data_IF_099098021836
#
_entry.id   IF_099098021836
#
_cell.length_a   1.000
_cell.length_b   1.000
_cell.length_c   1.000
_cell.angle_alpha   90.00
_cell.angle_beta   90.00
_cell.angle_gamma   90.00
#
_symmetry.space_group_name_H-M   'P 1'
#
loop_
_entity.id
_entity.type
_entity.pdbx_description
1 polymer ?
#
# COMPACT_ATOMS: atom_id res chain seq x y z
N UNK A 1 -0.49 -16.20 -20.07
CA UNK A 1 -0.91 -17.93 -20.01
C UNK A 1 -0.26 -18.70 -19.74
N UNK A 2 -1.39 -19.40 -18.62
CA UNK A 2 -0.56 -20.76 -18.12
C UNK A 2 -1.19 -21.67 -18.78
N UNK A 3 -0.73 -22.99 -19.06
CA UNK A 3 -1.33 -24.21 -19.61
C UNK A 3 -2.04 -25.07 -18.89
N UNK A 4 -3.16 -25.24 -19.11
CA UNK A 4 -4.01 -26.49 -18.32
C UNK A 4 -3.39 -27.76 -18.54
N UNK A 5 -3.38 -28.85 -17.46
CA UNK A 5 -3.14 -29.57 -17.36
C UNK A 5 -4.17 -30.94 -16.97
N UNK A 6 -3.90 -31.92 -18.52
CA UNK A 6 -5.00 -32.92 -18.06
C UNK A 6 -4.53 -34.64 -17.91
N UNK A 7 -5.85 -34.81 -17.60
CA UNK A 7 -6.29 -36.06 -17.68
C UNK A 7 -7.35 -36.78 -17.63
N UNK A 8 -7.59 -37.61 -18.80
CA UNK A 8 -8.55 -37.96 -19.77
C UNK A 8 -8.44 -39.16 -20.18
N UNK A 9 -9.55 -39.85 -20.48
CA UNK A 9 -9.91 -41.39 -21.25
C UNK A 9 -9.49 -40.72 -22.60
N UNK A 10 -8.76 -41.77 -23.43
CA UNK A 10 -8.52 -41.96 -24.85
C UNK A 10 -9.84 -42.46 -25.56
N UNK A 11 -9.60 -42.82 -26.59
CA UNK A 11 -10.43 -43.69 -27.64
C UNK A 11 -10.35 -45.24 -27.30
N UNK A 12 -9.24 -46.04 -26.67
CA UNK A 12 -8.92 -46.91 -26.18
C UNK A 12 -9.63 -47.36 -24.44
N UNK A 13 -10.25 -46.32 -23.97
CA UNK A 13 -10.55 -46.29 -22.69
C UNK A 13 -9.48 -46.43 -22.02
N UNK A 14 -8.44 -45.79 -21.83
CA UNK A 14 -7.49 -45.97 -21.24
C UNK A 14 -7.10 -44.19 -20.71
N UNK A 15 -6.56 -44.17 -19.38
CA UNK A 15 -6.31 -42.70 -19.42
C UNK A 15 -4.84 -41.87 -19.47
N UNK A 16 -5.16 -41.23 -20.36
CA UNK A 16 -3.68 -40.40 -21.17
C UNK A 16 -3.97 -39.04 -20.18
N UNK A 17 -2.26 -38.78 -20.38
CA UNK A 17 -2.04 -37.69 -19.37
C UNK A 17 -1.22 -36.48 -19.37
N UNK A 18 -1.47 -35.33 -19.85
CA UNK A 18 -0.83 -33.98 -20.21
C UNK A 18 -0.70 -32.78 -19.31
N UNK A 19 0.61 -33.56 -18.73
CA UNK A 19 1.30 -32.46 -17.50
C UNK A 19 2.05 -31.26 -17.96
N UNK A 20 1.30 -29.87 -17.17
CA UNK A 20 2.40 -28.75 -17.75
C UNK A 20 3.76 -28.38 -16.62
N UNK A 21 4.75 -27.69 -16.24
CA UNK A 21 5.32 -27.39 -15.80
C UNK A 21 5.95 -25.81 -16.27
N UNK A 22 6.19 -24.99 -15.41
CA UNK A 22 6.71 -23.78 -15.69
C UNK A 22 7.75 -23.49 -14.57
N UNK A 23 8.77 -23.28 -14.88
CA UNK A 23 10.24 -22.42 -14.75
C UNK A 23 10.02 -21.05 -15.06
N UNK A 24 9.99 -20.20 -13.73
CA UNK A 24 10.09 -18.98 -13.99
C UNK A 24 11.49 -18.43 -12.82
N UNK A 25 12.40 -18.98 -12.14
CA UNK A 25 13.16 -19.48 -11.52
C UNK A 25 14.37 -18.64 -11.70
N UNK A 26 15.02 -18.41 -13.29
CA UNK A 26 15.89 -17.57 -13.96
C UNK A 26 15.72 -16.10 -14.57
N UNK A 27 14.31 -15.74 -14.34
CA UNK A 27 13.40 -14.75 -14.36
C UNK A 27 13.29 -13.88 -12.88
N UNK A 28 13.22 -12.54 -12.87
CA UNK A 28 12.97 -11.60 -11.89
C UNK A 28 11.43 -11.76 -11.36
N UNK A 29 10.71 -12.91 -12.28
CA UNK A 29 9.41 -13.23 -11.91
C UNK A 29 8.83 -14.19 -10.82
N UNK A 30 8.09 -14.38 -9.93
CA UNK A 30 7.32 -15.73 -9.13
C UNK A 30 5.95 -15.74 -9.01
N UNK A 31 5.12 -16.83 -8.88
CA UNK A 31 4.09 -17.24 -9.02
C UNK A 31 3.64 -16.40 -7.49
N UNK A 32 2.47 -15.64 -7.53
CA UNK A 32 2.58 -14.66 -6.16
C UNK A 32 1.54 -15.96 -5.98
N UNK A 33 1.43 -15.94 -4.87
CA UNK A 33 1.09 -16.53 -3.42
C UNK A 33 -0.19 -16.05 -2.63
N UNK A 34 -0.46 -14.91 -3.30
CA UNK A 34 -1.91 -14.17 -2.74
C UNK A 34 -3.07 -14.28 -3.65
N UNK A 35 -2.85 -14.32 -5.57
CA UNK A 35 -3.18 -14.40 -6.04
C UNK A 35 -3.61 -15.24 -6.75
N UNK A 36 -2.67 -16.72 -6.99
CA UNK A 36 -3.04 -17.74 -7.46
C UNK A 36 -3.58 -18.94 -6.72
N UNK A 37 -4.11 -20.06 -7.10
CA UNK A 37 -4.47 -20.90 -6.49
C UNK A 37 -4.18 -22.18 -7.28
N UNK A 38 -3.63 -22.79 -6.85
CA UNK A 38 -3.80 -24.62 -7.64
C UNK A 38 -5.41 -25.26 -7.41
N UNK A 39 -5.49 -25.23 -8.59
CA UNK A 39 -6.94 -25.77 -9.14
C UNK A 39 -7.03 -26.86 -9.55
N UNK A 40 -8.01 -27.87 -9.10
CA UNK A 40 -8.15 -29.39 -9.49
C UNK A 40 -9.28 -29.42 -9.75
N UNK A 41 -9.91 -29.87 -10.99
CA UNK A 41 -11.26 -30.26 -11.56
C UNK A 41 -11.60 -31.59 -11.84
N UNK A 42 -12.69 -32.19 -11.69
CA UNK A 42 -12.74 -33.65 -12.04
C UNK A 42 -13.28 -34.39 -10.52
N UNK A 43 -13.86 -35.68 -10.58
CA UNK A 43 -14.41 -36.53 -9.93
C UNK A 43 -13.29 -37.97 -9.74
N UNK A 44 -13.45 -38.17 -8.60
CA UNK A 44 -12.50 -39.23 -7.86
C UNK A 44 -10.51 -38.46 -8.36
N UNK A 45 -10.50 -37.37 -8.50
CA UNK A 45 -9.41 -36.63 -9.26
C UNK A 45 -8.68 -36.09 -8.01
N UNK A 46 -6.96 -36.24 -7.91
CA UNK A 46 -5.76 -35.86 -6.50
C UNK A 46 -4.96 -35.66 -7.63
N UNK A 47 -4.98 -34.41 -7.46
CA UNK A 47 -3.71 -33.80 -8.39
C UNK A 47 -2.47 -33.07 -7.21
N UNK A 48 -1.13 -33.26 -7.64
CA UNK A 48 -0.26 -32.56 -7.01
C UNK A 48 0.67 -31.43 -8.00
N UNK A 49 1.01 -31.02 -7.00
CA UNK A 49 1.91 -29.11 -7.66
C UNK A 49 3.55 -29.49 -6.66
N UNK A 50 4.28 -29.56 -7.35
CA UNK A 50 5.35 -29.53 -7.09
C UNK A 50 6.62 -28.44 -6.96
N UNK A 51 7.28 -27.88 -6.12
CA UNK A 51 7.69 -26.73 -6.26
C UNK A 51 9.19 -26.72 -7.08
N UNK A 52 10.02 -27.84 -6.62
CA UNK A 52 11.13 -27.99 -7.97
C UNK A 52 11.00 -28.99 -8.49
N UNK A 53 12.40 -29.55 -9.43
CA UNK A 53 11.87 -30.35 -10.48
C UNK A 53 12.58 -31.85 -9.92
N UNK A 54 13.35 -31.80 -8.97
CA UNK A 54 13.50 -33.32 -7.65
C UNK A 54 12.81 -33.54 -6.86
N UNK A 55 11.16 -33.31 -6.94
CA UNK A 55 10.27 -33.55 -6.26
C UNK A 55 10.44 -34.02 -5.03
N UNK A 56 11.53 -33.48 -4.04
CA UNK A 56 11.63 -33.42 -3.20
C UNK A 56 11.28 -32.27 -2.05
N UNK A 57 10.72 -31.14 -2.72
CA UNK A 57 11.04 -30.16 -1.60
C UNK A 57 9.31 -29.84 -1.47
N UNK A 58 8.97 -28.92 -1.73
CA UNK A 58 7.51 -28.61 -1.35
C UNK A 58 5.92 -29.23 -2.35
N UNK A 59 6.01 -29.99 -1.83
CA UNK A 59 4.91 -30.82 -2.19
C UNK A 59 3.43 -30.43 -1.76
N UNK A 60 2.90 -30.04 -2.43
CA UNK A 60 0.60 -29.83 -2.09
C UNK A 60 -0.03 -30.71 -3.07
N UNK A 61 -1.56 -30.97 -2.68
CA UNK A 61 -1.78 -31.08 -3.51
C UNK A 61 -3.36 -31.28 -2.93
N UNK A 62 -4.52 -31.39 -3.92
CA UNK A 62 -6.04 -31.36 -4.32
C UNK A 62 -6.17 -32.05 -4.57
N UNK A 63 -7.48 -32.60 -3.84
CA UNK A 63 -8.12 -33.69 -3.92
C UNK A 63 -9.83 -33.50 -4.51
N UNK A 64 -10.75 -34.18 -5.10
CA UNK A 64 -11.86 -33.86 -5.50
C UNK A 64 -12.77 -35.00 -5.57
N UNK A 65 -13.77 -35.15 -5.30
CA UNK A 65 -14.94 -35.87 -5.27
C UNK A 65 -16.17 -35.98 -5.93
N UNK A 66 -17.05 -36.88 -6.78
CA UNK A 66 -18.42 -36.88 -6.64
C UNK A 66 -19.23 -38.02 -6.85
N UNK A 67 -20.12 -38.30 -6.57
CA UNK A 67 -20.52 -39.68 -7.05
C UNK A 67 -21.85 -39.26 -8.73
N UNK A 68 -22.94 -38.06 -8.52
CA UNK A 68 -22.87 -37.23 -9.69
C UNK A 68 -22.75 -36.18 -9.73
N UNK A 69 -23.17 -35.87 -10.92
CA UNK A 69 -23.40 -34.51 -11.48
C UNK A 69 -24.42 -33.44 -10.76
N UNK A 70 -25.43 -34.27 -10.13
CA UNK A 70 -26.13 -33.27 -8.80
C UNK A 70 -26.04 -32.85 -7.44
N UNK A 71 -24.52 -33.51 -7.40
CA UNK A 71 -23.92 -33.14 -6.23
C UNK A 71 -22.94 -31.98 -6.05
N UNK A 72 -23.08 -31.50 -7.39
CA UNK A 72 -22.30 -30.10 -8.20
C UNK A 72 -22.56 -28.90 -7.85
N UNK A 73 -22.48 -28.19 -7.31
CA UNK A 73 -23.07 -26.68 -7.85
C UNK A 73 -21.74 -25.60 -8.93
N UNK A 74 -22.57 -24.82 -9.37
CA UNK A 74 -21.77 -23.98 -10.21
C UNK A 74 -21.38 -22.56 -9.03
N UNK A 75 -19.98 -22.27 -9.04
CA UNK A 75 -19.18 -21.44 -8.59
C UNK A 75 -18.98 -21.80 -7.27
N UNK A 76 -19.60 -23.63 -6.86
CA UNK A 76 -18.48 -23.91 -5.62
C UNK A 76 -16.69 -24.79 -5.79
N UNK A 77 -16.38 -24.61 -4.84
CA UNK A 77 -14.80 -25.06 -5.37
C UNK A 77 -14.52 -25.66 -4.04
N UNK A 78 -15.18 -26.35 -3.31
CA UNK A 78 -15.03 -27.23 -1.80
C UNK A 78 -15.09 -28.44 -1.63
N UNK A 79 -13.95 -29.12 -2.83
CA UNK A 79 -14.03 -30.67 -2.79
C UNK A 79 -15.04 -31.20 -3.77
N UNK A 80 -16.30 -30.54 -4.20
CA UNK A 80 -17.30 -31.42 -5.21
C UNK A 80 -17.31 -31.02 -6.74
N UNK A 81 -16.49 -32.10 -7.22
CA UNK A 81 -15.81 -31.53 -8.61
C UNK A 81 -15.18 -30.26 -8.95
N UNK A 82 -15.11 -29.63 -7.83
CA UNK A 82 -13.81 -28.62 -7.78
C UNK A 82 -12.67 -28.69 -6.30
N UNK A 83 -11.82 -28.59 -6.14
CA UNK A 83 -10.76 -28.18 -5.31
C UNK A 83 -9.59 -27.22 -5.44
N UNK A 84 -9.38 -25.98 -4.50
CA UNK A 84 -8.74 -25.26 -4.53
C UNK A 84 -7.65 -25.44 -3.26
N UNK A 85 -6.49 -25.10 -3.85
CA UNK A 85 -5.25 -24.79 -2.44
C UNK A 85 -4.21 -23.86 -2.55
N UNK A 86 -3.80 -23.09 -1.57
CA UNK A 86 -2.75 -22.21 -1.79
C UNK A 86 -1.37 -22.77 -2.03
N UNK A 87 -0.98 -21.66 -2.75
CA UNK A 87 0.68 -21.58 -3.44
C UNK A 87 1.64 -21.04 -1.93
N UNK A 88 3.02 -22.08 -1.37
CA UNK A 88 3.70 -20.94 -0.85
C UNK A 88 4.17 -20.00 -1.33
N UNK A 89 4.87 -18.86 -0.43
CA UNK A 89 5.71 -18.15 -1.10
C UNK A 89 7.12 -18.60 -1.15
N UNK A 90 7.93 -17.52 -2.34
CA UNK A 90 8.95 -17.64 -3.09
C UNK A 90 8.87 -18.84 -4.36
N UNK A 91 7.91 -19.43 -4.74
CA UNK A 91 7.82 -20.57 -5.42
C UNK A 91 8.01 -20.10 -6.80
N UNK A 92 9.22 -20.29 -7.55
CA UNK A 92 9.62 -20.08 -9.09
C UNK A 92 9.88 -20.25 -10.16
N UNK A 93 9.74 -21.93 -9.73
CA UNK A 93 9.01 -23.24 -10.67
C UNK A 93 7.82 -23.96 -9.64
N UNK A 94 7.00 -24.22 -11.24
CA UNK A 94 5.73 -25.80 -10.59
C UNK A 94 5.86 -26.57 -11.75
N UNK A 95 5.45 -28.13 -11.00
CA UNK A 95 5.08 -29.00 -11.96
C UNK A 95 3.84 -29.53 -11.47
N UNK A 96 3.11 -30.14 -12.44
CA UNK A 96 1.84 -30.66 -12.19
C UNK A 96 1.78 -32.23 -12.65
N UNK A 97 1.11 -32.58 -11.37
CA UNK A 97 1.61 -34.58 -11.46
C UNK A 97 -0.22 -34.93 -11.25
N UNK A 98 -0.55 -36.15 -11.55
CA UNK A 98 -1.67 -36.48 -11.37
C UNK A 98 -1.90 -37.70 -10.06
N UNK A 99 -2.27 -38.76 -9.62
CA UNK A 99 -2.55 -39.49 -8.74
C UNK A 99 -2.85 -40.61 -9.42
N UNK A 100 -2.62 -41.84 -9.80
CA UNK A 100 -2.83 -43.31 -10.55
C UNK A 100 -3.36 -43.57 -9.42
N UNK A 101 -4.02 -44.13 -8.23
CA UNK A 101 -4.18 -44.97 -7.52
C UNK A 101 -6.15 -44.61 -7.48
N UNK A 102 -7.01 -43.48 -8.29
CA UNK A 102 -8.20 -43.30 -8.36
C UNK A 102 -8.73 -44.14 -9.47
N UNK A 103 -9.87 -45.17 -8.68
CA UNK A 103 -10.83 -45.94 -10.02
C UNK A 103 -11.72 -45.05 -10.10
N UNK A 104 -11.90 -44.32 -11.32
CA UNK A 104 -12.48 -43.67 -12.25
C UNK A 104 -13.77 -44.14 -13.45
N UNK A 105 -13.49 -45.82 -13.56
CA UNK A 105 -14.43 -46.21 -14.13
C UNK A 105 -15.80 -46.79 -13.87
N UNK A 106 -16.32 -46.02 -12.97
CA UNK A 106 -17.61 -45.79 -12.30
C UNK A 106 -18.29 -44.63 -13.15
N UNK A 107 -17.07 -43.51 -13.17
CA UNK A 107 -17.73 -41.97 -13.48
C UNK A 107 -17.10 -41.26 -14.90
N UNK A 108 -16.79 -41.88 -15.76
CA UNK A 108 -16.20 -42.27 -16.72
C UNK A 108 -17.58 -41.48 -18.06
N UNK A 109 -18.56 -42.51 -17.98
CA UNK A 109 -19.36 -41.62 -18.40
C UNK A 109 -20.22 -40.48 -18.38
N UNK A 110 -20.01 -39.76 -17.60
CA UNK A 110 -20.13 -38.05 -17.27
C UNK A 110 -18.89 -37.08 -16.57
N UNK A 111 -17.49 -37.87 -16.01
CA UNK A 111 -16.80 -37.17 -15.77
C UNK A 111 -15.45 -37.78 -16.87
N UNK A 112 -15.41 -37.74 -18.16
CA UNK A 112 -14.27 -38.26 -18.71
C UNK A 112 -12.96 -37.38 -18.54
N UNK A 113 -12.69 -36.09 -18.14
CA UNK A 113 -11.74 -35.50 -18.04
C UNK A 113 -11.61 -34.86 -16.75
N UNK A 114 -10.29 -34.72 -16.03
CA UNK A 114 -9.78 -34.13 -14.79
C UNK A 114 -8.75 -33.50 -15.48
N UNK A 115 -8.78 -32.20 -14.70
CA UNK A 115 -7.86 -30.97 -15.21
C UNK A 115 -6.64 -30.40 -13.74
N UNK A 116 -6.11 -29.90 -13.44
CA UNK A 116 -4.86 -29.69 -12.81
C UNK A 116 -4.26 -28.38 -13.32
N UNK A 117 -4.66 -27.09 -12.71
CA UNK A 117 -3.88 -26.07 -13.11
C UNK A 117 -3.67 -24.88 -12.07
N UNK A 118 -2.73 -24.06 -12.23
CA UNK A 118 -2.02 -22.63 -11.21
C UNK A 118 -2.95 -21.45 -12.13
N UNK A 119 -3.92 -20.90 -11.33
CA UNK A 119 -4.64 -19.80 -11.64
C UNK A 119 -4.92 -19.18 -11.15
N UNK A 120 -4.94 -17.60 -11.79
CA UNK A 120 -5.84 -16.59 -11.26
C UNK A 120 -7.43 -16.90 -10.17
N UNK A 121 -7.16 -16.79 -9.24
CA UNK A 121 -8.38 -17.18 -8.19
C UNK A 121 -9.37 -15.96 -8.15
N UNK A 122 -9.08 -15.15 -8.50
CA UNK A 122 -10.75 -13.78 -8.29
C UNK A 122 -10.99 -14.19 -10.55
N UNK A 123 -10.40 -14.46 -11.52
CA UNK A 123 -10.16 -15.04 -12.73
C UNK A 123 -11.41 -16.44 -13.35
N UNK A 124 -11.22 -16.96 -11.77
CA UNK A 124 -11.86 -18.45 -11.65
C UNK A 124 -12.99 -18.66 -10.83
N UNK A 125 -13.99 -18.92 -12.33
CA UNK A 125 -15.32 -19.71 -11.22
C UNK A 125 -15.58 -20.97 -11.70
N UNK A 126 -15.82 -21.62 -10.83
CA UNK A 126 -16.57 -23.55 -11.30
C UNK A 126 -17.49 -23.45 -11.90
N UNK A 127 -17.42 -24.40 -13.15
CA UNK A 127 -19.13 -24.50 -14.02
C UNK A 127 -19.10 -26.30 -14.02
N UNK A 128 -20.06 -26.71 -13.65
CA UNK A 128 -20.50 -28.10 -13.72
C UNK A 128 -20.39 -28.60 -15.31
N UNK A 129 -20.25 -28.03 -16.12
CA UNK A 129 -20.06 -28.44 -17.40
C UNK A 129 -18.52 -28.54 -17.45
N UNK A 130 -17.96 -27.99 -16.87
CA UNK A 130 -16.34 -28.39 -17.25
C UNK A 130 -16.08 -29.60 -16.61
N UNK A 131 -17.14 -30.60 -16.38
CA UNK A 131 -16.74 -31.88 -15.79
C UNK A 131 -17.42 -33.06 -16.90
N UNK A 132 -18.74 -32.71 -17.34
CA UNK A 132 -19.44 -33.33 -18.08
C UNK A 132 -19.04 -33.07 -19.66
N UNK A 133 -17.66 -32.22 -19.78
CA UNK A 133 -17.46 -31.46 -21.50
C UNK A 133 -15.96 -31.35 -20.87
N UNK A 134 -15.43 -30.99 -22.15
CA UNK A 134 -14.23 -30.80 -22.58
C UNK A 134 -13.55 -29.01 -22.39
N UNK A 135 -14.79 -28.10 -22.15
CA UNK A 135 -15.09 -26.81 -22.30
C UNK A 135 -14.02 -26.14 -21.48
N UNK A 136 -13.59 -26.62 -20.27
CA UNK A 136 -12.89 -25.87 -19.50
C UNK A 136 -11.02 -25.85 -20.06
N UNK A 137 -10.71 -26.92 -21.04
CA UNK A 137 -10.01 -27.15 -21.99
C UNK A 137 -9.61 -26.51 -23.44
N UNK A 138 -11.13 -26.73 -23.91
CA UNK A 138 -11.14 -26.26 -24.94
C UNK A 138 -11.17 -24.56 -25.43
N UNK A 139 -11.52 -23.56 -23.90
CA UNK A 139 -11.50 -22.54 -23.97
C UNK A 139 -10.10 -21.62 -23.87
N UNK A 140 -10.13 -20.69 -24.76
CA UNK A 140 -8.76 -19.83 -24.42
C UNK A 140 -7.84 -21.03 -25.40
N UNK A 141 -8.14 -21.87 -25.87
CA UNK A 141 -6.94 -22.82 -26.43
C UNK A 141 -5.96 -23.69 -24.95
N UNK A 142 -6.86 -24.18 -24.09
CA UNK A 142 -6.27 -24.89 -23.24
C UNK A 142 -5.35 -24.03 -22.11
N UNK A 143 -5.89 -22.94 -22.16
CA UNK A 143 -4.82 -21.93 -21.41
C UNK A 143 -5.93 -20.98 -20.20
N UNK A 144 -5.38 -20.38 -19.17
CA UNK A 144 -5.68 -19.79 -18.26
C UNK A 144 -4.85 -18.56 -17.63
N UNK A 145 -5.23 -17.51 -16.81
CA UNK A 145 -4.40 -16.12 -16.60
C UNK A 145 -3.53 -16.88 -15.33
N UNK A 146 -2.70 -16.25 -15.06
CA UNK A 146 -1.71 -16.53 -13.29
C UNK A 146 -1.20 -15.09 -13.42
N UNK A 147 -1.06 -14.66 -11.93
CA UNK A 147 -0.17 -13.72 -12.01
C UNK A 147 1.17 -14.03 -11.32
N UNK A 148 1.93 -12.66 -11.81
CA UNK A 148 3.11 -12.69 -11.51
C UNK A 148 3.63 -11.99 -10.45
N UNK A 149 4.37 -12.10 -9.47
CA UNK A 149 5.04 -11.17 -8.45
C UNK A 149 6.34 -10.87 -9.60
N UNK A 150 6.90 -9.80 -9.43
CA UNK A 150 8.50 -9.43 -9.84
C UNK A 150 9.21 -9.22 -8.62
N UNK A 151 10.24 -8.60 -8.49
CA UNK A 151 11.46 -8.39 -7.64
C UNK A 151 12.56 -8.51 -8.61
N UNK A 152 13.80 -7.36 -8.02
CA UNK A 152 15.06 -7.03 -8.32
C UNK A 152 15.71 -8.47 -7.43
N UNK A 153 16.12 -9.63 -8.86
CA UNK A 153 17.10 -10.49 -8.37
C UNK A 153 17.93 -11.00 -9.41
N UNK A 154 18.69 -12.13 -9.20
CA UNK A 154 19.34 -12.50 -10.09
C UNK A 154 19.66 -14.14 -9.60
N UNK A 155 18.48 -15.04 -10.12
CA UNK A 155 18.28 -16.36 -10.39
C UNK A 155 18.02 -16.79 -8.39
N UNK A 156 19.59 -17.37 -7.93
CA UNK A 156 19.64 -17.72 -6.62
C UNK A 156 20.59 -16.62 -5.76
N UNK A 157 21.26 -16.10 -6.64
CA UNK A 157 21.68 -14.36 -5.73
C UNK A 157 20.77 -13.49 -5.58
N UNK A 158 20.00 -13.44 -4.37
CA UNK A 158 18.76 -12.07 -4.34
C UNK A 158 19.13 -11.51 -2.90
N UNK A 159 19.61 -10.57 -3.09
CA UNK A 159 19.79 -9.56 -2.00
C UNK A 159 18.59 -9.04 -1.38
N UNK A 160 18.66 -8.99 0.29
CA UNK A 160 17.82 -7.93 0.58
C UNK A 160 18.26 -6.34 0.55
N UNK A 161 17.07 -5.50 0.55
CA UNK A 161 17.55 -4.22 0.56
C UNK A 161 18.57 -3.83 1.24
N UNK A 162 19.18 -3.98 2.62
CA UNK A 162 20.11 -3.79 3.31
C UNK A 162 21.41 -3.92 2.31
N UNK A 163 21.70 -5.52 2.44
CA UNK A 163 22.77 -5.90 1.18
C UNK A 163 22.76 -5.43 0.12
N UNK A 164 21.54 -4.57 -0.80
CA UNK A 164 21.67 -3.88 -1.89
C UNK A 164 22.15 -2.62 -2.12
N UNK A 165 22.21 -2.02 -1.03
CA UNK A 165 22.51 -0.64 -0.63
C UNK A 165 24.16 -0.69 -0.31
N UNK A 166 24.54 -1.51 0.32
CA UNK A 166 25.94 -1.63 0.45
C UNK A 166 27.20 -2.23 -0.33
N UNK A 167 25.89 -3.03 -1.47
CA UNK A 167 27.07 -3.55 -2.54
C UNK A 167 27.35 -2.35 -3.24
N UNK A 168 28.43 -1.65 -3.20
CA UNK A 168 28.96 -0.77 -4.19
C UNK A 168 29.40 -1.54 -5.78
N UNK A 169 28.77 -2.21 -6.19
CA UNK A 169 29.31 -2.81 -7.32
C UNK A 169 28.58 -2.33 -8.77
N UNK A 170 27.71 -1.57 -8.62
CA UNK A 170 26.57 -0.69 -9.46
C UNK A 170 25.26 -1.35 -9.52
N UNK A 171 25.59 -2.61 -9.07
CA UNK A 171 24.07 -3.20 -9.31
C UNK A 171 22.48 -3.05 -8.29
N UNK A 172 22.98 -1.89 -7.85
CA UNK A 172 21.57 -1.39 -6.85
C UNK A 172 20.54 -0.72 -7.78
N UNK A 173 19.78 -0.90 -7.90
CA UNK A 173 18.69 -0.75 -8.80
C UNK A 173 18.08 1.10 -8.87
N UNK A 174 17.71 1.06 -7.10
CA UNK A 174 17.05 2.54 -6.53
C UNK A 174 18.12 3.42 -6.81
N UNK A 175 17.99 4.35 -8.10
CA UNK A 175 19.07 5.24 -8.53
C UNK A 175 18.82 6.40 -7.89
N UNK A 176 17.36 6.50 -7.99
CA UNK A 176 17.27 8.41 -7.58
C UNK A 176 16.97 8.35 -5.95
N UNK A 177 17.72 9.69 -5.36
CA UNK A 177 17.31 10.04 -3.77
C UNK A 177 16.26 9.70 -3.53
N UNK A 178 14.96 10.44 -4.18
CA UNK A 178 13.48 9.97 -3.97
C UNK A 178 12.85 8.88 -3.88
N UNK A 179 14.21 7.77 -4.07
CA UNK A 179 13.19 6.37 -4.35
C UNK A 179 13.72 5.46 -2.88
N UNK A 180 13.56 4.51 -2.09
CA UNK A 180 13.42 3.83 -1.18
C UNK A 180 13.17 2.35 -1.73
N UNK A 181 14.16 1.66 -1.21
CA UNK A 181 14.08 0.44 -1.35
C UNK A 181 13.10 -0.33 -0.13
N UNK A 182 12.14 -1.69 -0.63
CA UNK A 182 12.11 -2.13 -0.01
C UNK A 182 11.96 -3.74 0.09
N UNK A 183 11.78 -4.57 0.87
CA UNK A 183 11.84 -6.17 0.66
C UNK A 183 10.66 -6.63 -0.03
N UNK A 184 10.89 -7.72 -0.98
CA UNK A 184 9.70 -8.37 -1.61
C UNK A 184 9.13 -9.18 -0.51
N UNK A 185 7.70 -9.13 -0.53
CA UNK A 185 7.00 -9.96 0.54
C UNK A 185 6.55 -10.72 0.01
N UNK A 186 7.26 -11.47 -1.05
CA UNK A 186 6.86 -12.75 -2.14
C UNK A 186 8.35 -13.32 -1.95
N UNK A 187 9.67 -13.58 -0.99
CA UNK A 187 10.54 -14.28 -1.08
C UNK A 187 11.65 -13.09 -1.51
N UNK A 188 12.64 -13.76 -1.56
CA UNK A 188 14.03 -13.27 -1.35
C UNK A 188 14.34 -12.13 -2.77
N UNK A 189 15.02 -11.17 -2.34
CA UNK A 189 15.01 -9.75 -3.33
C UNK A 189 14.16 -8.93 -2.94
N UNK A 190 14.64 -7.22 -3.90
CA UNK A 190 13.81 -5.77 -3.28
C UNK A 190 12.89 -5.47 -4.67
N UNK A 191 12.58 -4.15 -4.19
CA UNK A 191 11.79 -3.39 -4.93
C UNK A 191 11.87 -2.00 -4.49
N UNK A 192 11.89 -1.32 -5.74
CA UNK A 192 12.31 0.26 -5.25
C UNK A 192 10.96 1.24 -5.72
N UNK A 193 10.40 1.73 -4.38
CA UNK A 193 9.48 2.59 -4.63
C UNK A 193 9.86 4.00 -4.30
N UNK A 194 8.65 5.06 -5.01
CA UNK A 194 8.48 6.14 -4.55
C UNK A 194 8.85 6.66 -3.11
N UNK A 195 9.78 7.59 -2.60
CA UNK A 195 9.12 8.15 -1.38
C UNK A 195 8.12 8.79 -1.33
N UNK A 196 7.79 9.35 -0.07
CA UNK A 196 6.52 10.41 0.28
C UNK A 196 6.40 11.73 -0.65
N UNK A 197 5.35 11.73 -0.80
CA UNK A 197 5.49 13.65 -1.73
C UNK A 197 6.32 13.28 -3.24
N UNK A 198 6.61 11.89 -3.87
CA UNK A 198 6.80 11.32 -5.02
C UNK A 198 5.77 10.08 -5.97
N UNK A 199 6.24 10.66 -7.08
CA UNK A 199 5.40 9.78 -7.77
C UNK A 199 6.22 9.63 -9.32
N UNK A 200 5.83 8.37 -10.22
CA UNK A 200 6.37 8.18 -11.48
C UNK A 200 7.13 6.66 -11.16
N UNK A 201 8.10 6.82 -12.10
CA UNK A 201 9.24 5.50 -12.04
C UNK A 201 10.41 5.29 -11.36
N UNK A 202 10.54 4.18 -10.32
CA UNK A 202 10.91 4.54 -9.70
C UNK A 202 12.93 3.72 -9.61
N UNK A 203 12.56 3.26 -11.03
CA UNK A 203 13.75 2.50 -11.36
C UNK A 203 14.34 3.53 -12.62
N UNK A 204 13.73 4.75 -13.30
CA UNK A 204 14.73 5.32 -13.94
C UNK A 204 15.24 6.61 -13.21
N UNK A 205 16.79 6.98 -13.32
CA UNK A 205 17.14 8.40 -12.92
C UNK A 205 16.19 9.61 -12.91
N UNK A 206 15.92 10.05 -14.14
CA UNK A 206 14.72 10.87 -14.42
C UNK A 206 12.93 10.43 -14.16
N UNK A 207 13.35 9.59 -13.74
CA UNK A 207 11.85 8.94 -13.73
C UNK A 207 10.61 9.14 -12.57
N UNK A 208 10.93 10.26 -11.63
CA UNK A 208 10.25 11.06 -10.70
C UNK A 208 9.54 12.21 -11.05
N UNK A 209 8.53 12.03 -10.51
CA UNK A 209 7.57 13.68 -10.53
C UNK A 209 7.38 14.04 -8.99
N UNK A 210 7.68 15.17 -8.73
CA UNK A 210 7.43 15.51 -7.46
C UNK A 210 5.51 15.72 -7.47
N UNK A 211 5.13 14.88 -6.60
CA UNK A 211 3.51 15.76 -6.39
C UNK A 211 3.31 16.64 -5.96
N UNK A 212 2.48 17.30 -6.93
CA UNK A 212 1.99 18.51 -6.45
C UNK A 212 1.07 18.26 -5.44
N UNK A 213 1.64 18.28 -4.34
CA UNK A 213 0.23 18.34 -3.16
C UNK A 213 -1.11 19.49 -3.31
N UNK A 214 -0.62 20.46 -3.73
CA UNK A 214 -1.25 21.52 -4.04
C UNK A 214 -1.92 21.45 -5.56
N UNK A 215 -1.65 20.48 -6.26
CA UNK A 215 -2.78 19.96 -7.07
C UNK A 215 -4.12 18.46 -6.85
N UNK A 216 -2.90 17.77 -6.36
CA UNK A 216 -4.21 16.93 -5.67
C UNK A 216 -4.73 16.72 -4.86
N UNK A 217 -4.43 18.04 -3.79
CA UNK A 217 -4.85 18.12 -2.60
C UNK A 217 -4.84 19.69 -2.50
N UNK A 218 -5.78 20.47 -3.45
CA UNK A 218 -5.07 22.09 -3.53
C UNK A 218 -4.76 22.57 -2.33
N UNK A 219 -3.59 23.73 -2.45
CA UNK A 219 -3.40 24.83 -1.28
C UNK A 219 -4.01 26.31 -1.93
N UNK A 220 -5.67 26.67 -0.92
CA UNK A 220 -6.26 27.93 -1.72
C UNK A 220 -4.85 29.08 -1.03
N UNK A 221 -5.52 30.13 -2.48
CA UNK A 221 -5.36 31.77 -2.14
C UNK A 221 -4.42 32.20 -1.42
N UNK A 222 -3.53 33.49 -2.05
CA UNK A 222 -2.45 34.23 -1.73
C UNK A 222 -2.14 34.63 0.12
N UNK A 223 -3.91 35.50 0.80
CA UNK A 223 -3.42 35.82 2.30
C UNK A 223 -2.96 34.25 2.89
N UNK A 224 -3.52 32.81 2.49
CA UNK A 224 -3.19 32.27 3.36
C UNK A 224 -1.49 31.27 3.11
N UNK A 225 -0.92 32.17 1.70
CA UNK A 225 0.56 31.94 1.62
C UNK A 225 1.38 33.18 2.63
N UNK A 226 0.88 34.26 3.09
CA UNK A 226 1.45 34.85 4.27
C UNK A 226 1.92 34.27 5.36
N UNK A 227 0.48 33.80 5.60
CA UNK A 227 0.47 33.01 6.94
C UNK A 227 1.24 31.39 6.89
N UNK A 228 1.68 31.05 5.95
CA UNK A 228 2.75 29.91 5.78
C UNK A 228 4.13 30.34 6.10
N UNK A 229 4.54 31.35 5.26
CA UNK A 229 5.58 31.70 5.52
C UNK A 229 5.75 33.07 7.42
N UNK A 230 4.59 33.29 7.50
CA UNK A 230 4.95 33.59 9.03
C UNK A 230 4.60 32.91 10.60
N UNK A 231 4.17 31.35 9.70
CA UNK A 231 4.69 30.12 10.73
C UNK A 231 6.04 29.56 10.70
N UNK A 232 7.03 29.99 9.27
CA UNK A 232 7.55 29.68 9.01
C UNK A 232 8.90 30.26 10.18
N UNK A 233 8.89 31.88 10.08
CA UNK A 233 9.23 32.63 10.90
C UNK A 233 9.04 32.46 12.34
N UNK A 234 7.86 32.37 12.63
CA UNK A 234 7.82 31.79 13.79
C UNK A 234 8.37 30.85 14.68
N UNK A 235 8.54 29.79 13.55
CA UNK A 235 9.10 28.32 13.95
C UNK A 235 10.61 28.86 14.18
N UNK A 236 11.64 30.10 13.77
CA UNK A 236 12.59 30.27 13.70
C UNK A 236 13.31 31.07 14.32
N UNK A 237 12.10 32.24 14.88
CA UNK A 237 12.42 32.39 16.57
C UNK A 237 12.00 31.84 17.48
N UNK A 238 11.27 30.53 17.72
CA UNK A 238 10.47 29.88 18.68
C UNK A 238 12.27 28.61 18.81
N UNK A 239 12.78 28.18 17.27
CA UNK A 239 14.30 27.08 17.85
C UNK A 239 15.54 28.22 17.61
N UNK A 240 15.44 29.25 17.13
CA UNK A 240 16.67 29.38 16.60
C UNK A 240 17.70 29.09 15.54
N UNK A 241 17.02 28.12 14.84
CA UNK A 241 17.43 27.89 13.78
C UNK A 241 17.29 28.00 12.58
N UNK A 242 17.66 28.03 11.69
CA UNK A 242 18.09 28.42 9.99
C UNK A 242 16.46 27.40 9.29
N UNK A 243 15.39 27.71 9.05
CA UNK A 243 14.51 26.92 8.54
C UNK A 243 15.14 26.04 7.36
N UNK A 244 16.13 25.83 6.67
CA UNK A 244 16.73 25.09 6.16
C UNK A 244 17.98 25.03 5.86
N UNK A 245 18.53 23.71 7.00
CA UNK A 245 19.74 23.82 6.55
C UNK A 245 20.46 22.59 5.53
N UNK A 246 21.01 23.27 4.36
CA UNK A 246 21.70 22.85 3.09
C UNK A 246 22.75 21.12 3.46
N UNK A 247 23.82 21.53 4.53
CA UNK A 247 24.36 20.74 5.26
C UNK A 247 23.68 19.56 5.89
N UNK A 248 23.76 18.33 5.58
CA UNK A 248 23.25 17.27 6.39
C UNK A 248 22.69 15.95 5.80
N UNK A 249 21.94 14.92 6.40
CA UNK A 249 20.92 13.78 6.43
C UNK A 249 19.78 14.61 5.82
N UNK A 250 19.12 13.93 4.94
CA UNK A 250 17.96 14.46 4.25
C UNK A 250 16.64 14.27 5.47
N UNK A 251 16.69 13.30 6.16
CA UNK A 251 16.17 13.54 7.57
C UNK A 251 16.05 14.22 8.42
N UNK A 252 17.10 15.81 8.43
CA UNK A 252 18.34 16.66 9.36
C UNK A 252 17.23 18.25 8.39
N UNK A 253 17.79 18.31 7.05
CA UNK A 253 17.68 19.06 6.38
C UNK A 253 16.37 20.48 6.67
N UNK A 254 15.20 19.82 6.74
CA UNK A 254 14.26 20.85 6.74
C UNK A 254 13.53 20.60 8.62
N UNK A 255 13.73 22.19 9.18
CA UNK A 255 13.37 22.46 10.17
C UNK A 255 12.10 22.05 10.29
N UNK A 256 10.76 22.85 9.25
CA UNK A 256 9.57 22.16 9.13
C UNK A 256 9.41 20.65 9.51
N UNK A 257 9.88 20.03 8.36
CA UNK A 257 9.95 18.37 8.48
C UNK A 257 10.17 17.89 10.10
N UNK A 258 11.48 17.87 10.78
CA UNK A 258 11.74 18.08 12.29
C UNK A 258 10.78 18.50 12.77
N UNK A 259 10.65 19.94 13.00
CA UNK A 259 9.35 20.35 13.80
C UNK A 259 7.85 19.40 13.77
N UNK A 260 7.03 19.36 12.82
CA UNK A 260 6.05 18.50 12.49
C UNK A 260 6.10 17.11 13.06
N UNK A 261 7.58 16.58 12.93
CA UNK A 261 7.37 15.26 13.45
C UNK A 261 7.52 15.32 14.68
N UNK A 262 8.73 16.22 15.62
CA UNK A 262 8.22 16.48 17.14
C UNK A 262 7.08 17.14 17.64
N UNK A 263 6.20 17.84 16.91
CA UNK A 263 5.17 18.27 17.63
C UNK A 263 4.18 16.98 17.02
N UNK A 264 4.08 16.45 16.52
CA UNK A 264 3.38 15.06 16.22
C UNK A 264 3.73 13.85 17.33
N UNK A 265 4.90 14.03 17.83
CA UNK A 265 5.62 12.93 18.71
C UNK A 265 5.32 13.77 20.46
N UNK A 266 4.88 14.70 20.24
CA UNK A 266 4.57 15.52 21.52
C UNK A 266 5.98 15.62 22.53
N UNK A 267 6.81 15.61 21.58
CA UNK A 267 8.37 15.88 21.93
C UNK A 267 8.86 17.55 21.67
N UNK A 268 8.06 18.70 21.63
CA UNK A 268 8.73 19.44 21.15
C UNK A 268 10.14 19.85 21.73
N UNK A 269 10.02 19.74 22.96
CA UNK A 269 11.60 19.73 23.45
C UNK A 269 12.53 19.19 22.80
N UNK A 270 12.54 18.59 21.50
CA UNK A 270 13.63 17.93 20.69
C UNK A 270 13.92 18.89 20.42
N UNK A 271 13.36 20.06 19.82
CA UNK A 271 13.68 21.01 18.39
C UNK A 271 13.52 22.35 19.20
N UNK A 272 13.33 22.55 20.28
CA UNK A 272 13.66 23.67 21.46
C UNK A 272 14.83 23.73 21.55
N UNK A 273 15.50 25.25 22.05
CA UNK A 273 17.23 25.54 22.15
C UNK A 273 17.22 25.54 23.90
N UNK A 274 18.19 25.06 24.65
CA UNK A 274 18.13 24.34 26.27
C UNK A 274 18.11 25.34 26.84
N UNK A 275 18.24 26.62 26.75
CA UNK A 275 18.09 28.54 27.21
C UNK A 275 16.88 28.32 27.57
N UNK A 276 15.91 27.89 26.62
CA UNK A 276 14.22 28.85 26.44
C UNK A 276 13.53 27.66 27.43
N UNK A 277 14.03 27.00 27.71
CA UNK A 277 13.20 26.20 28.72
C UNK A 277 13.36 26.52 30.63
N UNK A 278 14.64 27.22 30.68
CA UNK A 278 14.85 27.39 31.77
C UNK A 278 14.16 29.09 32.19
N UNK A 279 13.57 29.32 30.95
CA UNK A 279 13.40 31.36 31.61
C UNK A 279 12.29 32.05 30.93
N UNK A 280 11.59 31.10 30.16
CA UNK A 280 10.23 31.43 30.19
C UNK A 280 9.16 30.66 30.15
N UNK A 281 7.68 30.95 30.28
CA UNK A 281 6.48 30.53 30.69
C UNK A 281 6.42 28.92 29.74
N UNK A 282 6.16 27.64 30.15
CA UNK A 282 5.77 26.74 28.80
C UNK A 282 5.06 26.43 28.58
N UNK A 283 3.80 27.52 29.05
CA UNK A 283 2.30 27.80 28.06
C UNK A 283 2.34 28.46 27.43
N UNK A 284 3.91 29.84 26.57
CA UNK A 284 3.77 30.74 26.37
C UNK A 284 4.25 29.59 24.91
N UNK A 285 5.59 29.11 25.75
CA UNK A 285 6.42 28.39 24.30
C UNK A 285 5.46 27.50 23.39
N UNK A 286 4.44 26.77 24.08
CA UNK A 286 3.49 25.54 23.33
C UNK A 286 2.84 26.49 23.23
N UNK A 287 1.99 27.46 22.95
CA UNK A 287 1.39 28.20 22.47
C UNK A 287 1.71 28.92 21.44
N UNK A 288 2.58 29.39 21.41
CA UNK A 288 3.39 29.71 19.90
C UNK A 288 3.57 28.80 18.88
N UNK A 289 4.10 27.35 19.49
CA UNK A 289 4.25 25.99 18.65
C UNK A 289 3.34 25.45 18.25
N UNK A 290 1.99 25.39 18.96
CA UNK A 290 0.40 25.09 18.25
C UNK A 290 0.10 26.14 17.17
N UNK A 291 0.67 27.13 17.33
CA UNK A 291 0.11 28.10 16.54
C UNK A 291 0.97 28.26 15.01
N UNK A 292 2.45 28.29 15.37
CA UNK A 292 3.35 27.57 13.84
C UNK A 292 3.07 26.70 13.21
N UNK A 293 2.64 25.27 13.84
CA UNK A 293 2.00 24.27 13.17
C UNK A 293 0.53 25.08 12.51
N UNK A 294 -0.08 25.19 12.87
CA UNK A 294 -1.39 25.84 12.39
C UNK A 294 -1.29 26.69 10.96
N UNK A 295 -0.27 27.94 11.39
CA UNK A 295 0.18 28.41 10.08
C UNK A 295 0.90 27.58 8.98
N UNK A 296 2.29 26.39 9.24
CA UNK A 296 2.76 25.71 8.66
C UNK A 296 1.68 24.34 8.26
N UNK A 297 0.16 24.57 8.39
CA UNK A 297 -0.39 23.53 7.28
C UNK A 297 -0.16 23.38 5.65
N UNK A 298 -0.02 21.96 4.82
CA UNK A 298 0.17 22.08 3.72
C UNK A 298 -1.34 22.57 3.54
N UNK A 299 -2.32 22.21 4.02
CA UNK A 299 -3.66 22.54 2.95
C UNK A 299 -3.94 24.44 3.43
N UNK A 300 -3.96 24.83 3.12
CA UNK A 300 -3.71 27.13 2.95
C UNK A 300 -5.21 27.19 3.74
N UNK A 301 -6.28 26.04 3.24
CA UNK A 301 -7.30 26.31 4.04
C UNK A 301 -8.00 26.06 5.29
N UNK A 302 -6.90 25.11 6.14
CA UNK A 302 -6.75 25.30 7.82
C UNK A 302 -5.55 26.11 8.36
N UNK A 303 -5.26 26.80 7.55
CA UNK A 303 -4.42 28.03 8.00
C UNK A 303 -5.19 29.14 8.67
N UNK A 304 -4.86 29.47 9.76
CA UNK A 304 -5.31 30.59 9.77
C UNK A 304 -5.75 31.65 9.28
N UNK A 305 -6.17 33.25 9.50
CA UNK A 305 -6.31 33.94 8.84
C UNK A 305 -5.03 35.07 9.46
N UNK A 306 -4.45 35.93 9.09
CA UNK A 306 -3.23 37.11 9.80
C UNK A 306 -4.28 37.74 11.21
N UNK A 307 -5.27 38.06 11.00
CA UNK A 307 -6.44 38.25 11.95
C UNK A 307 -6.05 37.55 13.35
N UNK A 308 -6.50 35.97 13.45
CA UNK A 308 -6.70 35.17 13.98
C UNK A 308 -5.24 34.98 14.68
N UNK A 309 -4.33 35.10 13.76
CA UNK A 309 -2.75 35.22 14.46
C UNK A 309 -2.18 35.77 15.13
N UNK A 310 -2.86 37.08 15.06
CA UNK A 310 -2.53 38.48 15.71
C UNK A 310 -3.38 38.55 17.00
N UNK A 311 -4.75 38.05 17.00
CA UNK A 311 -5.23 38.09 18.44
C UNK A 311 -5.09 36.95 19.29
N UNK A 312 -4.21 35.63 18.54
CA UNK A 312 -3.75 34.68 19.59
C UNK A 312 -2.59 34.76 19.80
N UNK A 313 -1.35 36.04 19.19
CA UNK A 313 -0.18 36.30 19.89
C UNK A 313 -0.54 37.84 20.89
N UNK A 314 -1.32 38.42 20.55
CA UNK A 314 -2.00 39.42 21.43
C UNK A 314 -2.42 38.68 23.23
N UNK A 315 -3.03 37.22 22.92
CA UNK A 315 -3.57 36.87 23.77
C UNK A 315 -1.63 35.71 24.73
N UNK A 316 -0.99 35.39 23.62
CA UNK A 316 0.06 34.76 24.37
C UNK A 316 0.98 35.82 25.09
N UNK A 317 0.80 36.87 24.39
CA UNK A 317 1.76 38.05 24.98
C UNK A 317 1.82 38.67 26.24
N UNK A 318 0.38 38.45 26.66
CA UNK A 318 -0.07 38.38 27.95
C UNK A 318 0.46 37.27 29.18
N UNK A 319 0.86 36.30 28.55
CA UNK A 319 1.90 35.32 29.60
C UNK A 319 3.26 35.89 29.59
N UNK A 320 3.47 36.37 29.16
CA UNK A 320 4.83 36.68 29.33
C UNK A 320 5.06 38.28 30.20
N UNK A 321 4.13 39.30 30.76
CA UNK A 321 4.27 40.50 31.41
C UNK A 321 4.34 39.89 32.59
N UNK A 322 5.71 40.56 33.70
CA UNK A 322 5.80 40.74 34.58
C UNK A 322 4.63 41.65 35.35
N UNK A 323 3.99 41.05 36.46
CA UNK A 323 2.98 42.16 37.24
C UNK A 323 2.64 43.83 37.02
N UNK A 324 4.12 44.80 36.52
CA UNK A 324 4.23 45.35 36.70
C UNK A 324 4.12 46.46 35.23
N UNK A 325 3.96 45.80 34.22
CA UNK A 325 4.26 46.07 32.94
C UNK A 325 2.76 46.12 32.30
N UNK A 326 2.02 45.49 33.21
CA UNK A 326 0.65 45.92 32.86
C UNK A 326 -0.11 46.94 32.50
N UNK A 327 0.25 48.11 33.51
CA UNK A 327 -0.36 49.44 33.67
C UNK A 327 -0.18 49.94 31.97
N UNK A 328 1.20 50.02 31.63
CA UNK A 328 1.51 51.10 30.05
C UNK A 328 0.25 50.26 29.29
N UNK A 329 0.22 49.38 29.28
CA UNK A 329 -0.45 48.52 28.10
C UNK A 329 -2.21 49.06 27.78
N UNK A 330 -2.76 49.27 28.48
CA UNK A 330 -4.35 49.73 28.96
C UNK A 330 -4.46 51.23 27.75
N UNK A 331 -3.23 52.21 27.54
CA UNK A 331 -3.22 53.33 27.50
C UNK A 331 -3.44 53.27 25.80
N UNK A 332 -3.18 52.94 25.05
CA UNK A 332 -2.55 52.96 23.48
C UNK A 332 -4.06 52.16 22.78
N UNK A 333 -4.35 51.69 23.71
CA UNK A 333 -5.87 50.98 23.07
C UNK A 333 -7.06 51.53 23.13
N UNK A 334 -7.09 52.75 23.90
CA UNK A 334 -8.29 54.28 24.04
C UNK A 334 -8.13 55.09 22.87
N UNK A 335 -7.79 54.44 22.18
CA UNK A 335 -7.36 56.03 20.79
C UNK A 335 -8.24 55.93 19.79
N UNK A 336 -9.06 54.37 19.61
CA UNK A 336 -9.15 53.87 18.55
C UNK A 336 -11.02 53.60 18.52
N UNK A 337 -11.35 53.86 19.79
CA UNK A 337 -12.48 53.10 20.13
C UNK A 337 -13.84 54.39 20.48
N UNK A 338 -13.49 55.74 19.62
CA UNK A 338 -15.08 56.67 19.65
C UNK A 338 -15.70 56.28 18.45
N UNK A 339 -16.69 55.08 18.43
CA UNK A 339 -17.93 55.05 17.31
C UNK A 339 -18.38 54.08 17.77
N UNK A 340 -20.19 54.57 18.08
CA UNK A 340 -21.09 53.70 18.92
C UNK A 340 -22.13 52.35 18.24
N UNK A 341 -21.95 51.42 19.28
CA UNK A 341 -22.76 50.56 18.55
C UNK A 341 -24.48 50.89 19.05
N UNK A 342 -25.30 49.88 17.75
CA UNK A 342 -26.50 49.01 18.25
C UNK A 342 -26.94 47.93 17.22
N UNK A 343 -27.31 46.98 17.55
CA UNK A 343 -27.88 46.17 18.47
C UNK A 343 -28.16 44.69 18.51
N UNK A 344 -27.74 43.66 19.46
CA UNK A 344 -28.03 42.75 19.78
C UNK A 344 -29.13 41.70 19.38
N UNK A 345 -28.74 39.86 19.19
CA UNK A 345 -29.13 38.81 19.79
C UNK A 345 -30.57 38.26 18.52
N UNK A 346 -31.19 36.60 18.61
CA UNK A 346 -29.86 36.04 19.14
C UNK A 346 -30.79 34.49 18.71
N UNK A 347 -30.02 33.13 18.62
CA UNK A 347 -30.21 32.20 18.70
C UNK A 347 -31.52 30.74 18.52
N UNK A 348 -32.01 30.16 18.19
CA UNK A 348 -31.34 29.03 17.79
C UNK A 348 -32.02 28.02 16.78
N UNK A 349 -31.97 26.64 16.71
CA UNK A 349 -32.52 25.67 15.87
C UNK A 349 -31.95 24.17 15.32
N UNK A 350 -32.17 23.40 16.31
CA UNK A 350 -31.54 21.76 16.29
C UNK A 350 -31.34 21.00 15.26
N UNK A 351 -30.65 19.72 15.31
CA UNK A 351 -30.02 18.50 14.33
C UNK A 351 -31.08 17.55 14.27
N UNK A 352 -31.19 16.59 13.11
CA UNK A 352 -31.66 15.32 13.14
C UNK A 352 -31.16 14.24 12.12
N UNK A 353 -30.39 13.43 12.85
CA UNK A 353 -30.63 12.22 11.66
C UNK A 353 -29.23 11.60 10.82
N UNK A 354 -28.29 10.99 11.57
CA UNK A 354 -27.73 9.91 10.88
C UNK A 354 -28.38 8.23 10.41
N UNK A 355 -27.91 7.32 9.89
CA UNK A 355 -26.90 7.04 8.78
C UNK A 355 -26.69 6.47 7.49
N UNK A 356 -25.23 6.74 7.41
CA UNK A 356 -24.77 5.34 6.29
C UNK A 356 -24.95 4.46 5.49
N UNK A 357 -25.02 4.50 3.81
CA UNK A 357 -23.92 3.18 3.15
C UNK A 357 -23.56 3.34 2.38
N UNK A 358 -22.26 3.94 2.14
CA UNK A 358 -21.77 3.56 0.34
C UNK A 358 -20.32 3.72 0.84
N UNK A 359 -18.93 3.47 0.88
CA UNK A 359 -18.52 2.36 -0.01
C UNK A 359 -17.36 2.62 -0.43
N UNK A 360 -15.94 1.81 -0.03
CA UNK A 360 -15.17 2.22 0.01
C UNK A 360 -14.26 1.87 -0.83
N UNK A 361 -14.03 2.61 -2.02
CA UNK A 361 -13.57 2.43 -3.14
C UNK A 361 -11.93 3.08 -3.02
N UNK A 362 -10.91 2.00 -1.96
CA UNK A 362 -9.52 2.36 -2.19
C UNK A 362 -9.14 2.31 -3.30
N UNK A 363 -7.97 3.24 -3.85
CA UNK A 363 -7.62 3.69 -5.19
C UNK A 363 -6.18 2.57 -5.38
N UNK A 364 -6.64 1.67 -6.34
CA UNK A 364 -5.10 0.64 -6.29
C UNK A 364 -3.70 1.60 -6.71
N UNK A 365 -3.00 1.11 -5.62
CA UNK A 365 -1.68 1.88 -5.98
C UNK A 365 -1.42 0.26 -7.26
N UNK A 366 -0.51 1.36 -8.67
CA UNK A 366 -0.08 0.40 -9.39
C UNK A 366 0.85 -0.84 -9.22
N UNK A 367 0.47 -2.34 -9.09
CA UNK A 367 0.31 -3.26 -8.84
C UNK A 367 2.07 -3.93 -8.65
N UNK A 368 2.73 -4.19 -7.98
CA UNK A 368 3.75 -5.18 -8.20
C UNK A 368 3.54 -6.39 -8.96
N UNK A 369 2.71 -6.61 -9.65
CA UNK A 369 1.88 -7.92 -10.42
C UNK A 369 1.77 -7.87 -11.80
N UNK A 370 2.67 -8.49 -12.68
CA UNK A 370 2.45 -8.76 -13.88
C UNK A 370 1.04 -9.94 -14.26
N UNK A 371 -0.09 -9.32 -15.14
CA UNK A 371 -1.48 -10.16 -15.32
C UNK A 371 -0.48 -11.02 -16.39
N UNK A 372 -0.24 -11.77 -16.55
CA UNK A 372 -0.04 -12.54 -17.77
C UNK A 372 -1.29 -13.53 -18.19
N UNK A 373 -2.34 -12.28 -19.13
CA UNK A 373 -3.44 -12.42 -19.74
C UNK A 373 -3.12 -13.53 -20.95
#
# INVERSE_FOLDING_TARGET
>A
MNRISTYCYNSSGLMDRHTWRFDASHFPYRFSDVHNKFTVIGCNTLAYIYADSTDTGYLSGCVSTCQNLTDLADGSCSGLGCCQTAIPKGMGYYKVGFAKGFNTSQIWNFSRCSYAVLTEAEAFNFNTTYISTTKFNDTNTGRVPVVLDWAIRNGTMSLSCEEAKVNKTGTYACLNSNSRCADSKNGPGYLCNCSEGYEGNPYLPDGYRDVDECKNSPCPSGEKSDVFSFGVILLEVLTGQEPLKLNGSETKRSLLSNFLSAMKENNLDAVLPSHLKEQESNELIRGLAELAKQCLDMCAGNRPSMKEIADELGRLRKLSLHPWVRIDAEMETQSLLSGASTATFEIEGATSGYPTQEGDNLPMNPSSSYYAR
#
